data_IF_358462267040
#
_entry.id   IF_358462267040
#
_cell.length_a   1.000
_cell.length_b   1.000
_cell.length_c   1.000
_cell.angle_alpha   90.00
_cell.angle_beta   90.00
_cell.angle_gamma   90.00
#
_symmetry.space_group_name_H-M   'P 1'
#
loop_
_entity.id
_entity.type
_entity.pdbx_description
1 polymer ?
#
# COMPACT_ATOMS: atom_id res chain seq x y z
N UNK A 1 -25.58 11.65 1.02
CA UNK A 1 -23.75 12.78 0.86
C UNK A 1 -22.43 12.41 1.89
N UNK A 2 -21.71 11.87 1.54
CA UNK A 2 -20.54 12.06 2.64
C UNK A 2 -19.52 13.22 2.61
N UNK A 3 -19.50 13.59 4.27
CA UNK A 3 -18.63 14.45 4.65
C UNK A 3 -17.16 14.80 3.71
N UNK A 4 -16.39 15.63 4.36
CA UNK A 4 -15.11 15.32 3.46
C UNK A 4 -14.02 14.64 4.68
N UNK A 5 -14.22 14.07 6.09
CA UNK A 5 -14.13 13.20 6.88
C UNK A 5 -14.54 11.76 6.80
N UNK A 6 -15.03 11.76 5.50
CA UNK A 6 -15.92 10.02 5.29
C UNK A 6 -17.03 9.69 6.31
N UNK A 7 -17.65 10.47 7.08
CA UNK A 7 -18.58 10.09 7.71
C UNK A 7 -19.80 10.76 6.71
N UNK A 8 -20.99 9.55 6.93
CA UNK A 8 -22.50 10.04 6.35
C UNK A 8 -23.03 10.65 7.38
N UNK A 9 -23.37 12.09 6.46
CA UNK A 9 -24.75 12.18 7.01
C UNK A 9 -25.68 11.77 7.21
N UNK A 10 -26.41 11.10 8.83
CA UNK A 10 -27.31 11.09 9.31
C UNK A 10 -28.61 12.26 8.51
N UNK A 11 -28.34 13.45 8.60
CA UNK A 11 -29.54 13.90 8.37
C UNK A 11 -30.51 13.32 7.11
N UNK A 12 -30.39 13.37 6.03
CA UNK A 12 -31.03 12.47 5.01
C UNK A 12 -31.79 11.33 5.57
N UNK A 13 -31.29 10.26 6.41
CA UNK A 13 -31.62 8.93 6.84
C UNK A 13 -32.83 9.71 8.22
N UNK A 14 -32.91 10.57 8.84
CA UNK A 14 -33.78 11.43 10.00
C UNK A 14 -35.15 11.94 9.40
N UNK A 15 -34.46 12.51 8.47
CA UNK A 15 -35.29 13.11 7.50
C UNK A 15 -36.38 12.23 6.82
N UNK A 16 -35.75 11.46 6.61
CA UNK A 16 -36.78 10.13 5.93
C UNK A 16 -37.81 9.27 6.45
N UNK A 17 -36.69 9.18 7.63
CA UNK A 17 -37.11 7.71 8.72
C UNK A 17 -37.72 8.03 9.77
N UNK A 18 -37.52 9.50 9.98
CA UNK A 18 -37.29 9.84 11.30
C UNK A 18 -36.12 8.66 12.51
N UNK A 19 -36.59 7.84 13.06
CA UNK A 19 -36.09 7.00 13.48
C UNK A 19 -35.90 5.16 13.20
N UNK A 20 -34.85 4.30 13.62
CA UNK A 20 -34.53 3.32 13.21
C UNK A 20 -35.54 2.49 13.45
N UNK A 21 -36.48 2.56 14.21
CA UNK A 21 -37.23 1.97 14.68
C UNK A 21 -38.79 2.34 13.72
N UNK A 22 -39.38 3.74 13.45
CA UNK A 22 -39.74 3.87 12.19
C UNK A 22 -39.58 3.27 11.12
N UNK A 23 -38.23 3.55 10.51
CA UNK A 23 -37.72 2.73 9.39
C UNK A 23 -38.02 1.20 9.46
N UNK A 24 -37.82 0.55 10.53
CA UNK A 24 -38.22 -0.79 10.73
C UNK A 24 -39.62 -1.58 10.45
N UNK A 25 -40.66 -0.75 10.87
CA UNK A 25 -41.82 -0.81 11.16
C UNK A 25 -42.50 -0.32 9.89
N UNK A 26 -41.96 0.50 8.62
CA UNK A 26 -42.51 0.60 7.17
C UNK A 26 -41.48 -0.48 6.86
N UNK A 27 -40.33 -0.80 6.84
CA UNK A 27 -40.23 -2.20 6.20
C UNK A 27 -40.82 -3.24 6.38
N UNK A 28 -41.04 -3.37 7.64
CA UNK A 28 -41.90 -4.86 7.78
C UNK A 28 -43.60 -5.05 7.57
N UNK A 29 -44.25 -3.80 7.36
CA UNK A 29 -45.15 -3.06 6.62
C UNK A 29 -45.38 -3.44 5.04
N UNK A 30 -43.94 -2.65 4.24
CA UNK A 30 -43.97 -3.19 3.03
C UNK A 30 -43.31 -4.64 2.66
N UNK A 31 -43.17 -4.99 3.37
CA UNK A 31 -42.15 -6.62 3.03
C UNK A 31 -42.71 -7.48 4.17
N UNK A 32 -43.78 -7.74 4.16
CA UNK A 32 -44.58 -9.38 5.64
C UNK A 32 -44.03 -9.82 5.12
N UNK A 33 -44.12 -10.59 3.85
CA UNK A 33 -43.29 -12.22 4.15
C UNK A 33 -41.57 -12.46 3.92
N UNK A 34 -40.76 -10.88 3.57
CA UNK A 34 -39.68 -11.11 3.90
C UNK A 34 -38.62 -11.35 5.56
N UNK A 35 -39.51 -11.03 6.27
CA UNK A 35 -39.06 -10.59 7.28
C UNK A 35 -39.58 -12.08 8.34
N UNK A 36 -39.14 -13.41 8.27
CA UNK A 36 -39.70 -14.21 8.96
C UNK A 36 -38.61 -14.01 9.75
N UNK A 37 -39.86 -14.32 11.31
CA UNK A 37 -38.74 -13.54 12.58
C UNK A 37 -37.36 -14.57 12.69
N UNK A 38 -36.33 -13.59 13.33
CA UNK A 38 -35.11 -14.09 13.65
C UNK A 38 -35.20 -14.99 14.57
N UNK A 39 -34.92 -16.57 13.79
CA UNK A 39 -34.85 -17.21 15.20
C UNK A 39 -33.66 -17.10 15.34
N UNK A 40 -33.79 -16.42 16.52
CA UNK A 40 -32.31 -15.88 17.79
C UNK A 40 -31.78 -17.26 18.05
N UNK A 41 -31.11 -18.52 17.32
CA UNK A 41 -30.36 -18.82 17.74
C UNK A 41 -29.07 -18.36 18.67
N UNK A 42 -28.97 -18.38 20.53
CA UNK A 42 -28.20 -18.15 21.13
C UNK A 42 -26.81 -18.51 20.38
N UNK A 43 -25.97 -17.81 19.82
CA UNK A 43 -24.42 -17.49 19.11
C UNK A 43 -24.23 -17.01 20.75
N UNK A 44 -23.42 -18.44 21.59
CA UNK A 44 -22.43 -18.45 22.56
C UNK A 44 -21.52 -17.10 22.23
N UNK A 45 -20.93 -16.32 23.42
CA UNK A 45 -19.90 -15.54 23.10
C UNK A 45 -18.69 -15.51 22.38
N UNK A 46 -18.35 -16.35 22.05
CA UNK A 46 -17.03 -17.21 21.19
C UNK A 46 -17.60 -17.54 19.60
N UNK A 47 -18.45 -17.45 19.05
CA UNK A 47 -18.70 -17.59 17.65
C UNK A 47 -18.15 -16.88 17.14
N UNK A 48 -17.26 -16.68 16.72
CA UNK A 48 -15.96 -15.62 15.37
C UNK A 48 -17.20 -15.70 14.13
N UNK A 49 -17.59 -14.86 13.72
CA UNK A 49 -18.29 -14.64 12.79
C UNK A 49 -17.64 -14.53 11.48
N UNK A 50 -18.06 -15.37 10.56
CA UNK A 50 -16.83 -15.86 9.22
C UNK A 50 -17.62 -14.15 8.35
N UNK A 51 -16.25 -13.82 8.36
CA UNK A 51 -16.15 -11.96 7.40
C UNK A 51 -16.57 -12.20 6.28
N UNK A 52 -17.54 -11.69 5.96
CA UNK A 52 -18.36 -12.45 4.40
C UNK A 52 -17.68 -10.90 3.78
N UNK A 53 -16.66 -11.07 2.93
CA UNK A 53 -16.50 -10.38 1.77
C UNK A 53 -16.97 -9.89 0.65
N UNK A 54 -18.10 -9.33 0.71
CA UNK A 54 -19.31 -9.21 0.02
C UNK A 54 -18.08 -8.11 -1.37
N UNK A 55 -17.92 -8.63 -2.41
CA UNK A 55 -17.33 -8.33 -3.49
C UNK A 55 -18.34 -7.74 -4.66
N UNK A 56 -19.30 -7.19 -4.46
CA UNK A 56 -20.35 -7.66 -5.60
C UNK A 56 -19.80 -7.55 -7.00
N UNK A 57 -20.16 -8.90 -7.73
CA UNK A 57 -19.79 -8.89 -9.36
C UNK A 57 -20.80 -8.51 -9.87
N UNK A 58 -19.46 -7.58 -10.51
CA UNK A 58 -19.93 -6.60 -11.80
C UNK A 58 -19.62 -6.80 -12.67
N UNK A 59 -21.01 -6.63 -13.54
CA UNK A 59 -20.81 -7.00 -15.59
C UNK A 59 -20.17 -5.96 -15.93
N UNK A 60 -18.94 -6.57 -16.12
CA UNK A 60 -18.03 -5.66 -17.35
C UNK A 60 -18.08 -5.95 -18.22
N UNK A 61 -17.87 -4.67 -19.21
CA UNK A 61 -17.93 -4.29 -20.36
C UNK A 61 -16.72 -5.40 -21.37
N UNK A 62 -17.64 -6.24 -22.43
CA UNK A 62 -16.28 -6.92 -22.86
C UNK A 62 -14.52 -6.45 -23.22
N UNK A 63 -14.88 -5.06 -23.65
CA UNK A 63 -13.08 -4.37 -23.39
C UNK A 63 -13.25 -3.06 -22.36
N UNK A 64 -12.00 -3.58 -22.03
CA UNK A 64 -11.61 -2.47 -20.86
C UNK A 64 -11.03 -0.82 -21.94
N UNK A 65 -11.63 -0.32 -22.33
CA UNK A 65 -11.55 1.27 -22.55
C UNK A 65 -10.17 1.41 -22.45
N UNK A 66 -9.47 1.53 -21.65
CA UNK A 66 -8.96 2.23 -20.38
C UNK A 66 -7.68 1.44 -19.17
N UNK A 67 -6.50 1.26 -19.64
CA UNK A 67 -6.04 0.50 -18.48
C UNK A 67 -6.20 1.17 -17.33
N UNK A 68 -6.58 0.15 -16.91
CA UNK A 68 -6.59 0.59 -14.71
C UNK A 68 -5.60 1.12 -14.20
N UNK A 69 -5.85 2.02 -13.36
CA UNK A 69 -4.33 2.07 -12.12
C UNK A 69 -4.40 0.98 -11.23
N UNK A 70 -3.19 0.45 -10.97
CA UNK A 70 -3.23 -0.55 -10.31
C UNK A 70 -2.30 -0.16 -8.93
N UNK A 71 -3.35 -0.45 -7.58
CA UNK A 71 -2.41 0.40 -6.63
C UNK A 71 -2.03 -0.91 -5.62
N UNK A 72 -1.02 -0.56 -4.60
CA UNK A 72 -0.65 -1.73 -3.74
C UNK A 72 -1.68 -1.28 -2.65
N UNK A 73 -0.65 -2.52 -1.70
CA UNK A 73 -1.77 -2.63 0.19
C UNK A 73 -1.72 -0.89 0.21
N UNK A 74 -2.29 -0.77 0.94
CA UNK A 74 -2.72 0.54 2.09
C UNK A 74 -1.46 0.79 2.67
N UNK A 75 -0.12 2.04 2.72
CA UNK A 75 0.40 2.40 3.88
C UNK A 75 0.28 3.08 4.58
N UNK A 76 -0.37 4.57 4.19
CA UNK A 76 -0.42 5.98 4.81
C UNK A 76 0.28 6.40 4.75
N UNK A 77 1.87 6.00 4.10
CA UNK A 77 3.21 6.51 4.53
C UNK A 77 3.56 8.12 3.70
N UNK A 78 3.71 9.38 5.03
CA UNK A 78 4.27 10.29 4.60
C UNK A 78 3.38 10.98 2.83
N UNK A 79 1.92 11.23 3.10
CA UNK A 79 1.35 11.18 2.15
C UNK A 79 0.92 10.20 0.56
N UNK A 80 1.85 9.27 1.04
CA UNK A 80 1.97 8.29 0.16
C UNK A 80 0.47 6.98 0.54
N UNK A 81 -0.42 6.67 0.11
CA UNK A 81 -1.40 6.17 0.54
C UNK A 81 -1.53 4.35 0.09
N UNK A 82 -0.56 4.22 -1.09
CA UNK A 82 -0.35 2.48 -1.20
C UNK A 82 1.09 2.51 -1.44
N UNK A 83 1.31 1.20 -1.28
CA UNK A 83 2.32 0.39 -1.27
C UNK A 83 2.83 0.71 -2.94
N UNK A 84 4.21 0.72 -3.32
CA UNK A 84 5.17 0.69 -4.69
C UNK A 84 4.35 -0.93 -5.13
N UNK A 85 3.81 -0.48 -6.62
CA UNK A 85 3.94 -2.01 -7.52
C UNK A 85 5.02 -1.68 -8.86
N UNK A 86 5.37 -0.93 -8.45
CA UNK A 86 7.07 -0.79 -9.93
C UNK A 86 7.96 -0.56 -8.90
N UNK A 87 9.55 -0.13 -9.68
CA UNK A 87 10.48 0.30 -9.26
C UNK A 87 10.61 2.06 -9.22
N UNK A 88 9.64 2.68 -9.98
CA UNK A 88 9.28 4.15 -9.62
C UNK A 88 8.42 4.55 -8.41
N UNK A 89 7.64 3.75 -7.99
CA UNK A 89 7.34 4.03 -6.57
C UNK A 89 8.24 4.03 -5.82
N UNK A 90 9.03 2.87 -5.75
CA UNK A 90 10.63 2.62 -4.95
C UNK A 90 11.08 3.96 -4.55
N UNK A 91 11.65 4.28 -5.63
CA UNK A 91 12.59 5.80 -6.27
C UNK A 91 12.25 6.43 -5.36
N UNK A 92 10.72 6.97 -5.64
CA UNK A 92 9.51 7.94 -4.81
C UNK A 92 9.98 8.27 -3.35
N UNK A 93 9.74 6.61 -2.98
CA UNK A 93 9.92 6.60 -1.03
C UNK A 93 10.93 6.72 -0.63
N UNK A 94 12.03 5.80 -1.38
CA UNK A 94 13.38 6.36 -1.07
C UNK A 94 14.14 7.75 -0.71
N UNK A 95 13.65 8.35 -2.65
CA UNK A 95 14.05 9.84 -2.23
C UNK A 95 13.19 10.61 -1.14
N UNK A 96 11.96 10.17 -0.32
CA UNK A 96 11.55 11.12 0.38
C UNK A 96 12.26 10.45 1.93
N UNK A 97 12.83 9.33 1.94
CA UNK A 97 13.59 9.10 3.67
C UNK A 97 14.96 8.93 3.08
N UNK A 98 15.49 9.27 2.20
CA UNK A 98 17.00 9.04 1.69
C UNK A 98 18.11 9.61 2.79
N UNK A 99 17.89 11.30 3.36
CA UNK A 99 18.31 11.71 4.06
C UNK A 99 18.67 11.23 5.75
N UNK A 100 17.70 10.92 5.93
CA UNK A 100 17.03 9.75 7.58
C UNK A 100 17.84 8.43 7.14
N UNK A 101 18.10 8.07 6.33
CA UNK A 101 18.73 6.22 6.19
C UNK A 101 20.13 6.89 6.14
N UNK A 102 20.75 8.23 6.22
CA UNK A 102 22.21 8.65 5.84
C UNK A 102 22.63 8.84 4.01
N UNK A 103 21.79 9.03 2.97
CA UNK A 103 22.33 9.01 1.97
C UNK A 103 22.13 10.46 1.14
N UNK A 104 22.99 10.71 0.97
CA UNK A 104 22.51 12.33 0.12
C UNK A 104 22.93 12.19 -1.48
N UNK A 105 21.53 12.34 -1.87
CA UNK A 105 21.50 11.60 -3.65
C UNK A 105 22.30 12.62 -3.97
N UNK A 106 23.07 12.42 -5.28
CA UNK A 106 24.20 13.38 -6.01
C UNK A 106 23.10 13.67 -7.55
N UNK A 107 22.93 12.44 -8.27
CA UNK A 107 21.92 12.16 -9.29
C UNK A 107 21.27 11.16 -9.48
N UNK A 108 20.50 11.33 -10.05
CA UNK A 108 19.10 9.70 -10.64
C UNK A 108 19.25 10.10 -11.85
N UNK A 109 19.47 8.69 -12.54
CA UNK A 109 19.65 8.56 -14.36
C UNK A 109 18.33 7.45 -15.05
N UNK A 110 18.23 7.09 -16.18
CA UNK A 110 17.73 5.85 -16.41
C UNK A 110 18.76 4.76 -16.52
N UNK A 111 19.63 4.76 -16.95
CA UNK A 111 21.00 4.33 -17.16
C UNK A 111 21.58 3.44 -15.75
N UNK A 112 22.01 2.35 -16.08
CA UNK A 112 22.36 1.61 -14.66
C UNK A 112 24.10 1.91 -14.49
N UNK A 113 24.14 2.12 -12.73
CA UNK A 113 23.39 1.86 -12.23
C UNK A 113 22.37 3.14 -12.25
N UNK A 114 21.10 3.31 -11.72
CA UNK A 114 20.22 4.46 -11.44
C UNK A 114 20.63 5.60 -10.72
N UNK A 115 21.48 5.60 -9.72
CA UNK A 115 20.91 6.52 -8.64
C UNK A 115 22.22 6.44 -8.20
N UNK A 116 23.08 7.81 -8.24
CA UNK A 116 24.74 8.33 -7.79
C UNK A 116 24.32 9.21 -6.51
N UNK A 117 25.59 9.04 -5.50
CA UNK A 117 25.77 9.93 -4.29
C UNK A 117 26.41 9.73 -2.93
N UNK A 118 26.10 10.11 -1.86
CA UNK A 118 26.72 9.63 -0.91
C UNK A 118 26.30 8.96 0.37
N UNK A 119 26.73 8.10 1.27
CA UNK A 119 26.05 7.04 1.89
C UNK A 119 27.04 7.37 3.34
N UNK A 120 26.46 8.12 4.74
CA UNK A 120 27.42 8.01 5.98
C UNK A 120 27.57 6.52 6.00
N UNK A 121 28.48 6.06 6.56
CA UNK A 121 29.15 5.04 6.92
C UNK A 121 29.80 5.01 8.65
N UNK A 122 30.21 6.36 8.73
CA UNK A 122 30.54 6.95 10.59
C UNK A 122 29.97 8.13 10.65
N UNK A 123 28.74 7.78 11.34
CA UNK A 123 28.19 9.33 11.99
C UNK A 123 28.63 10.15 13.00
N UNK A 124 29.51 9.37 13.54
CA UNK A 124 30.41 10.29 15.17
C UNK A 124 31.20 11.28 14.32
N UNK A 125 32.38 10.57 13.65
CA UNK A 125 33.27 11.22 12.47
C UNK A 125 32.61 11.96 11.75
N UNK A 126 31.68 12.32 11.28
CA UNK A 126 31.02 12.34 10.20
C UNK A 126 31.54 12.38 8.40
N UNK A 127 31.69 10.80 8.17
CA UNK A 127 32.42 10.01 7.35
C UNK A 127 31.32 9.56 6.58
N UNK A 128 31.82 9.97 4.86
CA UNK A 128 30.70 9.73 3.72
C UNK A 128 31.79 9.12 2.57
N UNK A 129 31.01 8.08 2.02
CA UNK A 129 31.54 7.46 1.05
C UNK A 129 30.93 7.18 -0.33
N UNK A 130 31.03 7.10 -0.88
CA UNK A 130 30.49 7.19 -3.01
C UNK A 130 29.68 6.09 -2.41
N UNK A 131 28.28 6.04 -3.19
CA UNK A 131 27.15 4.72 -3.40
C UNK A 131 26.71 4.73 -4.80
N UNK A 132 26.74 3.88 -5.53
CA UNK A 132 26.19 3.53 -6.78
C UNK A 132 25.26 2.54 -6.31
N UNK A 133 23.22 3.06 -6.59
CA UNK A 133 22.51 2.31 -5.88
C UNK A 133 21.74 2.26 -7.06
N UNK A 134 21.17 1.15 -7.22
CA UNK A 134 20.47 0.44 -8.24
C UNK A 134 18.97 -0.09 -7.57
N UNK A 135 17.66 0.59 -8.06
CA UNK A 135 16.34 0.78 -7.46
C UNK A 135 15.79 -0.44 -8.50
N UNK A 136 14.65 -1.51 -7.54
CA UNK A 136 14.16 -2.68 -8.03
C UNK A 136 12.81 -2.87 -7.35
N UNK A 137 11.85 -3.14 -7.99
CA UNK A 137 10.88 -3.36 -7.05
C UNK A 137 10.97 -4.56 -6.48
N UNK A 138 11.64 -5.81 -6.67
CA UNK A 138 11.84 -6.95 -5.96
C UNK A 138 13.20 -7.23 -5.95
N UNK A 139 14.12 -7.12 -5.00
CA UNK A 139 15.65 -7.99 -5.54
C UNK A 139 16.07 -8.79 -6.48
N UNK A 140 15.20 -9.96 -7.03
CA UNK A 140 15.89 -10.52 -8.01
C UNK A 140 15.50 -10.10 -9.38
N UNK A 141 14.95 -8.74 -9.55
CA UNK A 141 14.71 -8.57 -10.63
C UNK A 141 16.18 -7.73 -11.33
N UNK A 142 17.08 -7.47 -10.29
CA UNK A 142 18.15 -7.24 -10.40
C UNK A 142 19.38 -8.16 -11.77
N UNK A 143 19.47 -9.43 -10.73
CA UNK A 143 19.78 -10.51 -11.51
C UNK A 143 18.59 -10.43 -12.75
N UNK A 144 17.51 -10.63 -13.29
CA UNK A 144 16.50 -10.76 -14.18
C UNK A 144 16.55 -10.04 -14.84
N UNK A 145 17.38 -8.42 -15.24
CA UNK A 145 17.82 -7.15 -15.86
C UNK A 145 19.37 -7.55 -16.46
N UNK A 146 20.09 -8.55 -15.53
CA UNK A 146 21.36 -9.00 -16.29
C UNK A 146 22.72 -7.77 -15.76
N UNK A 147 22.43 -6.90 -14.60
CA UNK A 147 22.88 -5.96 -14.03
C UNK A 147 24.03 -6.28 -13.17
N UNK A 148 25.14 -5.79 -13.70
CA UNK A 148 26.89 -6.33 -13.20
C UNK A 148 27.04 -6.04 -11.36
N UNK A 149 27.24 -6.97 -10.66
CA UNK A 149 26.81 -6.60 -9.18
C UNK A 149 28.30 -5.65 -8.80
N UNK A 150 29.10 -6.20 -9.56
CA UNK A 150 30.47 -5.48 -9.24
C UNK A 150 30.28 -3.37 -9.59
N UNK A 151 29.21 -3.15 -9.87
CA UNK A 151 29.15 -1.70 -9.90
C UNK A 151 28.15 -0.77 -9.26
N UNK A 152 27.66 -1.99 -8.69
CA UNK A 152 26.28 -1.59 -7.84
C UNK A 152 26.53 -1.86 -6.54
N UNK A 153 27.06 -0.90 -5.34
CA UNK A 153 26.90 -0.80 -3.89
C UNK A 153 25.81 -1.56 -3.29
N UNK A 154 24.45 -0.78 -3.24
CA UNK A 154 23.79 -1.11 -2.55
C UNK A 154 22.16 -1.42 -3.93
N UNK A 155 21.19 -2.56 -3.79
CA UNK A 155 20.15 -1.99 -4.20
C UNK A 155 18.74 -1.79 -3.52
N UNK A 156 18.51 -0.87 -3.78
CA UNK A 156 17.30 -0.16 -2.99
C UNK A 156 15.90 -1.11 -3.52
N UNK A 157 15.30 -1.82 -2.73
CA UNK A 157 13.88 -2.39 -3.73
C UNK A 157 12.75 -2.47 -2.42
N UNK A 158 11.87 -2.57 -3.16
CA UNK A 158 10.55 -2.86 -1.95
C UNK A 158 10.18 -4.68 -1.30
N UNK A 159 10.89 -5.26 -2.18
CA UNK A 159 10.51 -6.44 -1.65
C UNK A 159 11.89 -7.43 -1.92
N UNK A 160 12.30 -8.12 -1.19
CA UNK A 160 13.64 -8.79 -0.87
C UNK A 160 13.23 -9.83 -0.70
N UNK A 161 13.43 -10.66 -2.07
CA UNK A 161 13.43 -12.20 -2.13
C UNK A 161 14.53 -12.68 -3.13
N UNK A 162 15.91 -12.32 -2.76
CA UNK A 162 16.96 -13.14 -3.19
C UNK A 162 17.82 -12.98 -2.40
N UNK A 163 17.41 -14.58 -1.82
CA UNK A 163 18.57 -14.69 -0.15
C UNK A 163 20.27 -15.07 -0.31
N UNK A 164 20.52 -15.75 -1.74
CA UNK A 164 22.08 -15.28 -2.00
C UNK A 164 21.97 -14.06 -3.16
N UNK A 165 21.78 -13.37 -2.59
CA UNK A 165 22.04 -11.57 -3.21
C UNK A 165 23.33 -11.59 -2.86
N UNK A 166 24.74 -11.02 -4.05
CA UNK A 166 26.04 -10.53 -3.69
C UNK A 166 25.82 -9.35 -3.84
N UNK A 167 24.83 -8.37 -3.54
CA UNK A 167 25.16 -6.99 -3.10
C UNK A 167 24.15 -6.88 -2.16
N UNK A 168 24.65 -5.86 -1.54
CA UNK A 168 23.57 -5.43 -0.20
C UNK A 168 21.95 -4.54 -0.66
N UNK A 169 21.40 -5.16 0.11
CA UNK A 169 20.15 -5.04 -0.08
C UNK A 169 19.32 -3.97 0.92
N UNK A 170 18.60 -3.13 0.65
CA UNK A 170 17.89 -2.17 1.36
C UNK A 170 16.76 -2.04 1.19
N UNK A 171 15.61 -2.97 1.87
CA UNK A 171 14.32 -2.88 1.48
C UNK A 171 13.42 -2.01 2.35
N UNK A 172 13.12 -1.33 1.48
CA UNK A 172 12.28 0.05 1.81
C UNK A 172 10.64 -0.29 2.69
N UNK A 173 10.17 -1.80 2.50
CA UNK A 173 8.85 -2.24 2.86
C UNK A 173 9.02 -1.88 4.45
N UNK A 174 10.42 -2.98 4.95
CA UNK A 174 10.61 -3.14 6.12
C UNK A 174 11.38 -1.74 6.63
N UNK A 175 12.07 -0.93 6.64
CA UNK A 175 12.49 0.34 6.93
C UNK A 175 11.33 1.25 7.12
N UNK A 176 10.36 1.55 6.57
CA UNK A 176 9.39 2.38 6.86
C UNK A 176 8.16 2.29 8.07
N UNK A 177 8.48 0.88 8.43
CA UNK A 177 7.80 0.71 9.34
C UNK A 177 8.33 1.37 10.77
N UNK A 178 9.72 1.69 10.98
CA UNK A 178 10.57 2.39 11.95
C UNK A 178 11.10 3.84 11.64
N UNK A 179 10.13 4.24 10.88
CA UNK A 179 10.55 5.70 10.68
C UNK A 179 9.64 6.10 10.61
#
# INVERSE_FOLDING_TARGET
MVNAKGKFSERPYRARWKSLNEAFLIAKKTFPDSLGSPQLEQLGPNAETPKVKIVPETIKPSEPKRKRVVFGKPINFRGLRFAPVNEQGVVYLFGMISQELGYLIESIRTDYPDCEGKRCFDKENNKWEHVQIEFEYRSSNFREHGHNPEQCDVIVCWEHDWEDCPVEVLEIRSVIKYI
#
